data_IF_134042091407
#
_entry.id   IF_134042091407
#
_cell.length_a   1.000
_cell.length_b   1.000
_cell.length_c   1.000
_cell.angle_alpha   90.00
_cell.angle_beta   90.00
_cell.angle_gamma   90.00
#
_symmetry.space_group_name_H-M   'P 1'
#
loop_
_entity.id
_entity.type
_entity.pdbx_description
1 polymer ?
#
# COMPACT_ATOMS: atom_id res chain seq x y z
N UNK A 1 59.11 31.47 -34.68
CA UNK A 1 57.49 31.27 -34.58
C UNK A 1 57.30 30.65 -33.92
N UNK A 2 56.48 30.38 -32.80
CA UNK A 2 56.08 29.42 -32.02
C UNK A 2 54.63 29.36 -31.99
N UNK A 3 53.92 27.62 -31.97
CA UNK A 3 52.52 27.90 -32.13
C UNK A 3 52.23 27.74 -31.02
N UNK A 4 51.02 28.45 -30.73
CA UNK A 4 50.01 29.08 -29.53
C UNK A 4 49.09 27.63 -29.70
N UNK A 5 48.95 27.05 -28.84
CA UNK A 5 48.12 25.92 -28.26
C UNK A 5 46.91 26.82 -27.83
N UNK A 6 45.89 26.21 -28.19
CA UNK A 6 44.86 26.38 -27.50
C UNK A 6 44.09 25.52 -26.70
N UNK A 7 43.64 25.48 -26.05
CA UNK A 7 43.17 24.74 -25.10
C UNK A 7 41.20 24.67 -24.92
N UNK A 8 41.15 23.70 -25.76
CA UNK A 8 39.36 23.46 -25.93
C UNK A 8 39.09 22.73 -24.28
N UNK A 9 38.22 23.44 -23.77
CA UNK A 9 37.82 23.50 -22.48
C UNK A 9 36.42 22.38 -23.04
N UNK A 10 36.52 21.19 -22.88
CA UNK A 10 35.24 20.17 -22.91
C UNK A 10 34.40 20.60 -21.54
N UNK A 11 33.48 20.97 -21.98
CA UNK A 11 32.36 21.25 -20.38
C UNK A 11 31.54 20.01 -20.55
N UNK A 12 31.75 19.53 -19.69
CA UNK A 12 31.02 18.00 -18.80
C UNK A 12 29.89 18.21 -18.94
N UNK A 13 28.56 18.14 -19.46
CA UNK A 13 27.16 18.49 -19.03
C UNK A 13 26.98 17.33 -18.31
N UNK A 14 27.12 17.50 -16.81
CA UNK A 14 26.44 16.56 -15.83
C UNK A 14 25.09 16.52 -15.81
N UNK A 15 24.22 15.77 -16.68
CA UNK A 15 22.99 15.98 -16.77
C UNK A 15 22.57 15.04 -15.54
N UNK A 16 21.68 15.91 -14.30
CA UNK A 16 21.20 15.60 -13.39
C UNK A 16 19.95 14.64 -13.53
N UNK A 17 20.22 13.48 -13.45
CA UNK A 17 19.27 12.81 -13.15
C UNK A 17 17.94 13.28 -12.11
N UNK A 18 16.59 13.43 -12.61
CA UNK A 18 15.50 13.45 -11.91
C UNK A 18 15.78 12.83 -10.87
N UNK A 19 15.71 12.64 -9.46
CA UNK A 19 15.49 12.03 -8.06
C UNK A 19 14.02 10.97 -8.76
N UNK A 20 14.32 9.29 -8.86
CA UNK A 20 13.18 8.98 -9.30
C UNK A 20 12.53 8.17 -8.07
N UNK A 21 10.93 8.53 -8.00
CA UNK A 21 10.23 8.83 -7.30
C UNK A 21 9.28 7.68 -7.90
N UNK A 22 10.06 6.14 -7.48
CA UNK A 22 9.14 5.04 -7.55
C UNK A 22 8.57 4.65 -6.36
N UNK A 23 7.23 3.92 -6.39
CA UNK A 23 6.32 3.39 -5.46
C UNK A 23 6.61 1.61 -5.50
N UNK A 24 7.46 1.04 -5.51
CA UNK A 24 8.15 -0.28 -5.38
C UNK A 24 7.24 -1.24 -4.26
N UNK A 25 6.03 -1.20 -4.06
CA UNK A 25 5.52 -1.90 -2.96
C UNK A 25 4.21 -1.13 -2.32
N UNK A 26 3.08 -1.94 -1.92
CA UNK A 26 1.92 -1.16 -0.90
C UNK A 26 2.57 -0.03 -0.74
N UNK A 27 1.55 1.16 -0.33
CA UNK A 27 1.84 2.11 0.14
C UNK A 27 2.94 2.70 0.11
N UNK A 28 4.05 2.65 -0.94
CA UNK A 28 5.09 3.43 -1.72
C UNK A 28 6.40 2.55 -0.59
N UNK A 29 7.55 3.33 -0.99
CA UNK A 29 9.26 2.53 -0.38
C UNK A 29 8.95 2.52 0.97
N UNK A 30 7.88 3.61 1.86
CA UNK A 30 7.95 3.89 3.19
C UNK A 30 6.63 2.73 3.72
N UNK A 31 6.16 2.09 3.14
CA UNK A 31 4.36 1.86 3.39
C UNK A 31 3.68 2.83 4.19
N UNK A 32 3.77 3.86 3.74
CA UNK A 32 3.06 5.04 4.70
C UNK A 32 1.95 5.86 3.47
N UNK A 33 1.77 5.12 2.39
CA UNK A 33 1.25 6.46 1.76
C UNK A 33 1.53 7.62 1.33
N UNK A 34 2.08 8.21 1.55
CA UNK A 34 3.36 9.12 1.60
C UNK A 34 4.24 9.55 0.39
N UNK A 35 3.98 9.73 -0.90
CA UNK A 35 4.92 10.74 -1.76
C UNK A 35 5.77 11.29 -1.28
N UNK A 36 7.22 11.15 -1.78
CA UNK A 36 8.04 12.28 -1.15
C UNK A 36 8.26 13.31 -2.31
N UNK A 37 7.51 13.35 -3.37
CA UNK A 37 7.57 14.07 -4.58
C UNK A 37 7.40 15.87 -4.10
N UNK A 38 7.50 16.66 -4.94
CA UNK A 38 7.33 18.17 -4.97
C UNK A 38 7.13 18.55 -6.07
N UNK A 39 6.40 19.59 -6.55
CA UNK A 39 6.17 20.05 -7.76
C UNK A 39 4.97 19.51 -8.53
N UNK A 40 4.16 19.49 -7.72
CA UNK A 40 2.48 19.01 -8.41
C UNK A 40 2.07 19.90 -8.27
N UNK A 41 0.59 19.90 -9.17
CA UNK A 41 -0.30 20.48 -9.28
C UNK A 41 -1.29 20.73 -8.20
N UNK A 42 -0.93 21.97 -7.34
CA UNK A 42 -1.37 22.49 -6.32
C UNK A 42 -2.83 22.72 -6.33
N UNK A 43 -3.57 22.93 -7.47
CA UNK A 43 -4.70 22.83 -7.65
C UNK A 43 -5.09 22.32 -9.31
N UNK A 44 -6.22 21.60 -9.29
CA UNK A 44 -6.81 21.20 -10.28
C UNK A 44 -7.80 21.95 -11.45
N UNK A 45 -7.47 21.67 -12.67
CA UNK A 45 -8.43 22.47 -13.35
C UNK A 45 -9.72 21.68 -13.30
N UNK A 46 -10.29 22.52 -14.20
CA UNK A 46 -12.25 22.11 -14.19
C UNK A 46 -11.72 20.30 -14.90
N UNK A 47 -12.39 20.04 -14.22
CA UNK A 47 -12.56 18.41 -14.77
C UNK A 47 -11.73 17.93 -14.63
N UNK A 48 -10.63 18.04 -13.72
CA UNK A 48 -9.57 17.10 -12.86
C UNK A 48 -8.37 17.37 -13.37
N UNK A 49 -7.27 16.40 -13.49
CA UNK A 49 -6.10 16.71 -14.32
C UNK A 49 -6.09 15.96 -15.11
N UNK A 50 -5.01 15.88 -16.21
CA UNK A 50 -4.82 15.81 -17.37
C UNK A 50 -4.51 13.86 -17.53
N UNK A 51 -5.75 13.19 -18.26
CA UNK A 51 -5.33 11.54 -18.53
C UNK A 51 -4.45 11.85 -19.47
N UNK A 52 -3.34 10.68 -19.02
CA UNK A 52 -2.67 10.33 -20.06
C UNK A 52 -3.23 8.83 -21.33
N UNK A 53 -3.63 8.33 -20.33
CA UNK A 53 -4.15 6.53 -21.01
C UNK A 53 -4.90 6.11 -19.74
N UNK A 54 -5.94 5.01 -20.47
CA UNK A 54 -6.56 4.34 -19.89
C UNK A 54 -5.89 3.13 -19.99
N UNK A 55 -5.79 1.41 -19.52
CA UNK A 55 -5.90 0.14 -19.92
C UNK A 55 -6.70 -0.69 -18.98
N UNK A 56 -8.00 -1.35 -19.98
CA UNK A 56 -8.96 -1.79 -19.71
C UNK A 56 -9.11 -3.18 -19.48
N UNK A 57 -7.75 -3.66 -19.81
CA UNK A 57 -7.77 -5.08 -19.46
C UNK A 57 -6.53 -5.74 -18.38
N UNK A 58 -7.15 -5.21 -17.05
CA UNK A 58 -6.33 -5.73 -15.40
C UNK A 58 -7.34 -6.67 -15.46
N UNK A 59 -8.32 -7.20 -15.52
CA UNK A 59 -9.10 -8.09 -14.97
C UNK A 59 -9.75 -7.79 -13.82
N UNK A 60 -10.72 -8.51 -13.05
CA UNK A 60 -11.14 -8.21 -11.47
C UNK A 60 -9.50 -8.11 -10.55
N UNK A 61 -10.60 -7.71 -10.22
CA UNK A 61 -9.02 -7.54 -8.62
C UNK A 61 -9.00 -6.12 -7.54
N UNK A 62 -8.98 -5.88 -6.72
CA UNK A 62 -8.46 -4.77 -6.15
C UNK A 62 -6.99 -4.48 -5.86
N UNK A 63 -5.80 -4.92 -6.72
CA UNK A 63 -4.11 -5.10 -6.56
C UNK A 63 -3.89 -3.22 -6.51
N UNK A 64 -3.52 -2.57 -5.62
CA UNK A 64 -2.72 -1.43 -6.18
C UNK A 64 -1.36 -1.30 -6.94
N UNK A 65 -1.10 -0.90 -8.05
CA UNK A 65 0.48 -0.71 -8.82
C UNK A 65 1.14 -0.69 -7.95
N UNK A 66 2.26 -0.96 -8.58
CA UNK A 66 3.94 -0.76 -8.32
C UNK A 66 4.64 0.11 -9.20
N UNK A 67 5.60 0.63 -9.32
CA UNK A 67 5.82 1.36 -10.28
C UNK A 67 7.38 1.46 -9.94
N UNK A 68 7.97 1.37 -10.99
CA UNK A 68 9.72 0.95 -10.50
C UNK A 68 10.10 0.95 -11.98
N UNK A 69 11.26 1.95 -12.33
CA UNK A 69 11.89 2.10 -13.59
C UNK A 69 11.25 2.16 -15.05
N UNK A 70 9.97 3.07 -14.50
CA UNK A 70 9.02 3.29 -15.40
C UNK A 70 8.02 2.07 -16.24
N UNK A 71 8.14 1.11 -15.35
CA UNK A 71 7.13 0.08 -15.33
C UNK A 71 6.21 0.35 -14.33
N UNK A 72 4.77 -0.50 -14.07
CA UNK A 72 3.97 -0.30 -13.91
C UNK A 72 3.51 -2.02 -13.75
N UNK A 73 3.57 -2.59 -12.01
CA UNK A 73 2.97 -4.20 -12.23
C UNK A 73 1.50 -3.59 -11.11
N UNK A 74 0.94 -4.92 -10.94
CA UNK A 74 -0.12 -4.96 -10.55
C UNK A 74 -0.90 -6.45 -10.73
N UNK A 75 -2.06 -6.69 -9.74
CA UNK A 75 -2.44 -8.12 -9.85
C UNK A 75 -3.90 -8.07 -10.76
N UNK A 76 -3.85 -9.12 -11.46
CA UNK A 76 -5.53 -8.91 -12.19
C UNK A 76 -6.07 -10.63 -12.09
N UNK A 77 -7.26 -10.43 -12.99
CA UNK A 77 -7.81 -11.84 -13.77
C UNK A 77 -7.65 -11.59 -14.93
N UNK A 78 -6.89 -13.36 -15.25
CA UNK A 78 -7.63 -13.36 -17.11
C UNK A 78 -7.60 -15.20 -17.01
N UNK A 79 -8.31 -15.05 -17.80
CA UNK A 79 -8.89 -16.77 -18.48
C UNK A 79 -8.69 -18.06 -17.01
N UNK A 80 -9.68 -17.28 -16.25
CA UNK A 80 -9.79 -17.82 -15.02
C UNK A 80 -8.90 -18.29 -13.82
N UNK A 81 -7.62 -17.40 -14.30
CA UNK A 81 -6.69 -17.29 -13.25
C UNK A 81 -6.01 -15.94 -13.02
N UNK A 82 -5.62 -15.56 -11.50
CA UNK A 82 -4.78 -14.55 -11.08
C UNK A 82 -3.75 -14.12 -12.17
N UNK A 83 -3.46 -13.03 -12.34
CA UNK A 83 -2.26 -12.72 -13.33
C UNK A 83 -1.41 -11.68 -12.76
N UNK A 84 -0.25 -11.57 -12.69
CA UNK A 84 0.52 -10.17 -12.66
C UNK A 84 1.01 -9.58 -13.81
N UNK A 85 0.68 -8.40 -14.25
CA UNK A 85 0.48 -7.30 -15.23
C UNK A 85 1.37 -6.44 -14.89
N UNK A 86 2.38 -6.42 -15.74
CA UNK A 86 3.83 -5.36 -16.63
C UNK A 86 3.28 -4.46 -17.34
N UNK A 87 3.27 -3.08 -16.97
CA UNK A 87 2.78 -2.09 -18.12
C UNK A 87 3.92 -1.23 -18.63
N UNK A 88 3.67 -0.36 -19.42
CA UNK A 88 4.82 0.55 -19.41
C UNK A 88 4.02 1.53 -18.76
N UNK A 89 4.65 2.30 -18.14
CA UNK A 89 4.81 3.18 -16.87
C UNK A 89 3.94 4.97 -17.96
N UNK A 90 4.47 4.82 -19.01
CA UNK A 90 4.54 5.91 -20.08
C UNK A 90 3.50 5.94 -20.52
N UNK A 91 3.37 5.13 -21.04
CA UNK A 91 2.01 4.73 -22.34
C UNK A 91 0.75 3.82 -21.84
N UNK A 92 0.82 2.88 -20.89
CA UNK A 92 0.08 2.20 -20.52
C UNK A 92 -0.29 1.10 -20.94
N UNK A 93 0.99 0.63 -22.01
CA UNK A 93 1.28 -0.52 -22.65
C UNK A 93 1.03 -1.83 -21.86
N UNK A 94 0.85 -2.82 -22.32
CA UNK A 94 0.96 -4.52 -21.54
C UNK A 94 2.54 -4.53 -22.14
N UNK A 95 3.33 -5.12 -20.99
CA UNK A 95 4.91 -5.69 -21.57
C UNK A 95 4.85 -7.04 -21.52
N UNK A 96 3.88 -7.37 -20.43
CA UNK A 96 4.24 -8.97 -20.06
C UNK A 96 2.66 -8.99 -19.01
N UNK A 97 2.04 -10.27 -19.56
CA UNK A 97 1.60 -10.94 -18.29
C UNK A 97 1.96 -12.42 -17.43
N UNK A 98 1.86 -12.32 -16.65
CA UNK A 98 2.11 -14.10 -16.01
C UNK A 98 0.90 -14.39 -15.43
N UNK A 99 0.63 -15.49 -15.03
CA UNK A 99 -0.57 -16.60 -14.59
C UNK A 99 0.20 -16.77 -13.72
N UNK A 100 -0.92 -16.65 -12.27
CA UNK A 100 -0.64 -17.35 -10.95
C UNK A 100 -1.33 -18.20 -10.92
N UNK A 101 -1.61 -19.37 -9.39
CA UNK A 101 -2.31 -20.33 -9.27
C UNK A 101 -3.43 -19.79 -8.58
N UNK A 102 -4.29 -20.68 -9.32
CA UNK A 102 -6.07 -20.17 -8.52
C UNK A 102 -6.65 -18.69 -8.94
N UNK A 103 -7.63 -18.42 -8.45
CA UNK A 103 -8.53 -17.43 -8.87
C UNK A 103 -9.57 -17.44 -7.55
N UNK A 104 -9.90 -16.14 -6.72
CA UNK A 104 -10.37 -15.92 -5.64
C UNK A 104 -11.83 -15.48 -6.45
N UNK A 105 -12.53 -16.37 -6.07
CA UNK A 105 -14.12 -16.04 -6.08
C UNK A 105 -14.59 -15.53 -4.83
N UNK A 106 -15.23 -14.38 -5.13
CA UNK A 106 -16.01 -13.40 -3.38
C UNK A 106 -17.28 -12.68 -4.53
N UNK A 107 -17.95 -12.40 -3.37
CA UNK A 107 -19.53 -11.55 -3.76
C UNK A 107 -19.34 -10.54 -3.84
N UNK A 108 -18.21 -9.73 -2.49
CA UNK A 108 -17.72 -8.23 -3.55
C UNK A 108 -16.51 -7.80 -4.27
N UNK A 109 -16.29 -8.83 -5.33
CA UNK A 109 -15.85 -8.96 -6.20
C UNK A 109 -14.36 -10.13 -6.30
N UNK A 110 -14.18 -10.63 -7.35
CA UNK A 110 -12.81 -11.49 -6.59
C UNK A 110 -11.54 -10.99 -7.58
N UNK A 111 -11.25 -12.35 -7.42
CA UNK A 111 -9.37 -11.40 -7.44
C UNK A 111 -8.37 -11.24 -6.86
N UNK A 112 -7.95 -11.08 -7.19
CA UNK A 112 -6.46 -10.34 -6.27
C UNK A 112 -6.35 -9.25 -5.30
N UNK A 113 -5.73 -8.88 -4.45
CA UNK A 113 -6.22 -8.05 -4.06
C UNK A 113 -4.80 -6.83 -3.06
N UNK A 114 -3.76 -7.70 -2.74
CA UNK A 114 -2.77 -7.00 -2.63
C UNK A 114 -1.62 -6.87 -3.53
N UNK A 115 -1.00 -5.49 -3.15
CA UNK A 115 -0.47 -4.79 -4.45
C UNK A 115 1.07 -5.87 -4.37
N UNK A 116 1.60 -6.16 -5.59
CA UNK A 116 2.92 -6.91 -5.57
C UNK A 116 4.24 -5.82 -5.17
N UNK A 117 5.16 -5.98 -4.71
CA UNK A 117 6.60 -5.89 -4.10
C UNK A 117 7.84 -5.84 -5.64
N UNK A 118 8.39 -5.30 -5.93
CA UNK A 118 9.36 -4.94 -6.74
C UNK A 118 10.78 -4.94 -5.44
N UNK A 119 11.20 -5.76 -6.29
CA UNK A 119 12.94 -5.90 -5.24
C UNK A 119 14.07 -6.37 -6.40
N UNK A 120 14.87 -5.36 -6.74
CA UNK A 120 15.76 -5.41 -7.64
C UNK A 120 15.26 -6.21 -8.90
N UNK A 121 15.79 -7.23 -9.79
CA UNK A 121 15.13 -7.26 -10.69
C UNK A 121 13.85 -8.94 -10.60
N UNK A 122 13.24 -8.38 -9.60
CA UNK A 122 12.32 -9.43 -9.04
C UNK A 122 10.87 -8.87 -8.27
N UNK A 123 9.83 -9.83 -8.97
CA UNK A 123 8.57 -9.15 -8.71
C UNK A 123 7.90 -10.28 -7.81
N UNK A 124 7.54 -9.84 -6.79
CA UNK A 124 7.17 -10.36 -5.21
C UNK A 124 5.43 -10.82 -5.61
N UNK A 125 4.57 -11.56 -5.48
CA UNK A 125 3.03 -11.01 -5.34
C UNK A 125 2.29 -12.46 -5.04
N UNK A 126 1.37 -12.02 -3.90
CA UNK A 126 0.13 -12.88 -3.38
C UNK A 126 -0.69 -12.77 -4.22
N UNK A 127 -0.91 -14.14 -4.53
CA UNK A 127 -2.38 -14.37 -4.98
C UNK A 127 -3.75 -14.55 -3.57
N UNK A 128 -4.68 -13.94 -4.13
CA UNK A 128 -6.33 -13.89 -2.67
C UNK A 128 -6.09 -15.49 -2.52
N UNK A 129 -5.61 -16.75 -3.39
CA UNK A 129 -5.50 -17.76 -2.74
C UNK A 129 -4.85 -18.78 -1.71
N UNK A 130 -3.35 -17.88 -1.58
CA UNK A 130 -1.97 -17.66 -0.77
C UNK A 130 -1.07 -18.64 -1.63
N UNK A 131 -1.28 -18.60 -3.08
CA UNK A 131 0.01 -18.61 -4.16
C UNK A 131 0.92 -17.45 -3.64
N UNK A 132 2.24 -17.46 -3.11
CA UNK A 132 3.33 -16.62 -3.21
C UNK A 132 4.55 -16.61 -4.68
N UNK A 133 4.00 -16.05 -5.42
CA UNK A 133 5.09 -16.24 -6.49
C UNK A 133 5.78 -15.04 -6.89
N UNK A 134 7.35 -15.78 -6.90
CA UNK A 134 8.67 -14.75 -7.47
C UNK A 134 8.97 -15.02 -9.14
N UNK A 135 8.40 -13.47 -9.24
CA UNK A 135 8.80 -13.49 -10.93
C UNK A 135 10.07 -12.72 -11.51
N UNK A 136 10.69 -13.29 -12.58
CA UNK A 136 11.34 -11.88 -12.93
C UNK A 136 11.06 -10.66 -13.07
N UNK A 137 11.70 -9.88 -13.48
CA UNK A 137 10.99 -8.59 -13.61
C UNK A 137 10.81 -8.02 -15.07
N UNK A 138 12.07 -8.79 -16.00
CA UNK A 138 11.78 -8.29 -17.13
C UNK A 138 11.00 -9.29 -18.12
N UNK A 139 10.68 -10.27 -18.05
CA UNK A 139 9.83 -11.36 -18.48
C UNK A 139 8.78 -12.01 -17.87
N UNK A 140 8.66 -11.77 -16.47
CA UNK A 140 7.13 -12.06 -15.86
C UNK A 140 7.46 -13.95 -15.60
N UNK A 141 8.77 -14.12 -15.86
CA UNK A 141 8.84 -15.87 -15.71
C UNK A 141 9.13 -16.23 -14.26
N UNK A 142 8.25 -17.04 -14.06
CA UNK A 142 8.33 -17.69 -12.51
C UNK A 142 10.10 -18.39 -11.88
N UNK A 143 10.14 -17.73 -10.95
CA UNK A 143 11.41 -17.75 -10.37
C UNK A 143 11.23 -18.90 -9.35
N UNK A 144 10.07 -18.73 -8.65
CA UNK A 144 9.95 -19.74 -7.55
C UNK A 144 8.28 -19.47 -7.03
N UNK A 145 8.04 -20.53 -6.17
CA UNK A 145 6.52 -20.42 -5.59
C UNK A 145 6.56 -21.10 -4.86
N UNK A 146 5.79 -20.67 -3.86
CA UNK A 146 5.34 -21.31 -2.23
C UNK A 146 3.74 -21.04 -1.45
N UNK A 147 3.28 -21.53 -0.76
CA UNK A 147 2.18 -22.19 -0.44
C UNK A 147 1.57 -21.42 0.71
N UNK A 148 0.97 -20.50 1.32
CA UNK A 148 0.58 -20.17 2.36
C UNK A 148 -0.29 -21.33 3.21
N UNK A 149 -0.98 -21.85 2.39
CA UNK A 149 -1.63 -23.24 3.20
C UNK A 149 -0.70 -24.12 3.58
N UNK A 150 0.66 -24.88 2.62
CA UNK A 150 1.41 -25.16 3.64
C UNK A 150 1.92 -24.58 4.18
N UNK A 151 1.91 -23.58 4.50
CA UNK A 151 2.87 -23.13 6.08
C UNK A 151 1.94 -23.09 7.41
N UNK A 152 0.51 -23.54 6.97
CA UNK A 152 -0.73 -23.72 8.06
C UNK A 152 -1.42 -22.67 7.83
N UNK A 153 -1.42 -21.95 6.75
CA UNK A 153 -2.34 -20.68 6.83
C UNK A 153 -3.59 -21.30 6.06
N UNK A 154 -4.93 -20.97 6.42
CA UNK A 154 -6.15 -20.75 5.70
C UNK A 154 -6.73 -19.58 5.18
N UNK A 155 -7.15 -19.77 4.03
CA UNK A 155 -7.79 -18.53 3.00
C UNK A 155 -8.83 -17.81 3.81
N UNK A 156 -8.70 -16.34 4.32
CA UNK A 156 -9.70 -15.42 5.02
C UNK A 156 -10.86 -15.22 3.98
N UNK A 157 -11.79 -14.93 4.45
CA UNK A 157 -13.33 -14.95 4.12
C UNK A 157 -13.28 -14.11 2.66
N UNK A 158 -12.27 -13.17 2.49
CA UNK A 158 -11.82 -12.05 1.35
C UNK A 158 -10.92 -12.23 0.78
N UNK A 159 -10.34 -13.48 1.04
CA UNK A 159 -8.95 -14.26 0.29
C UNK A 159 -7.45 -13.28 1.32
N UNK A 160 -6.28 -13.35 0.78
CA UNK A 160 -5.27 -12.99 1.13
C UNK A 160 -5.28 -11.68 0.62
N UNK A 161 -4.99 -10.49 1.50
CA UNK A 161 -5.22 -9.28 1.02
C UNK A 161 -3.88 -8.72 0.93
N UNK A 162 -3.14 -9.32 1.74
CA UNK A 162 -1.39 -8.37 2.44
C UNK A 162 -0.58 -8.18 1.24
N UNK A 163 -0.14 -7.24 1.14
CA UNK A 163 0.95 -7.01 0.17
C UNK A 163 2.34 -7.42 1.04
N UNK A 164 3.16 -8.29 0.33
CA UNK A 164 4.30 -9.26 0.88
C UNK A 164 5.55 -7.49 1.89
N UNK A 165 6.02 -8.23 2.41
CA UNK A 165 7.54 -7.15 2.64
C UNK A 165 8.17 -7.61 2.07
N UNK A 166 9.31 -7.48 1.41
CA UNK A 166 10.70 -7.55 1.08
C UNK A 166 11.96 -7.19 1.94
N UNK A 167 12.68 -7.45 2.68
CA UNK A 167 13.21 -6.48 3.82
C UNK A 167 15.08 -7.78 3.59
N UNK A 168 16.25 -6.74 3.42
CA UNK A 168 17.37 -7.48 3.05
C UNK A 168 16.85 -8.58 2.26
N UNK A 169 17.56 -10.24 3.54
CA UNK A 169 17.16 -11.11 2.26
C UNK A 169 15.92 -12.16 2.39
N UNK A 170 15.03 -11.58 2.66
CA UNK A 170 13.65 -12.04 3.27
C UNK A 170 12.63 -11.78 2.72
N UNK A 171 11.32 -12.51 2.44
CA UNK A 171 10.20 -11.97 1.88
C UNK A 171 9.19 -12.48 3.44
N UNK A 172 8.46 -11.44 3.33
CA UNK A 172 7.23 -11.79 4.97
C UNK A 172 6.33 -11.97 4.36
N UNK A 173 5.72 -12.72 5.09
CA UNK A 173 3.59 -13.03 4.67
C UNK A 173 3.23 -13.60 5.80
N UNK A 174 2.39 -13.21 5.78
CA UNK A 174 0.94 -13.73 7.38
C UNK A 174 0.31 -14.93 6.77
N UNK A 175 0.69 -16.30 6.81
CA UNK A 175 0.21 -17.21 6.63
C UNK A 175 -1.19 -17.12 7.66
N UNK A 176 -0.96 -17.00 9.01
CA UNK A 176 -1.55 -17.29 9.82
C UNK A 176 -1.96 -18.63 10.35
N UNK A 177 -2.65 -18.87 11.80
CA UNK A 177 -2.81 -20.49 12.01
C UNK A 177 -1.70 -20.93 12.43
N UNK A 178 -2.25 -22.10 13.26
CA UNK A 178 -1.34 -22.78 14.27
C UNK A 178 0.30 -23.34 13.50
N UNK A 179 1.09 -23.03 13.04
CA UNK A 179 1.95 -23.36 12.53
C UNK A 179 2.96 -21.68 13.01
N UNK A 180 2.45 -20.57 12.75
CA UNK A 180 2.54 -19.25 13.14
C UNK A 180 2.06 -18.41 12.41
N UNK A 181 1.82 -17.21 13.21
CA UNK A 181 1.04 -16.45 12.16
C UNK A 181 1.94 -15.65 11.26
N UNK A 182 2.90 -15.71 10.98
CA UNK A 182 4.04 -14.53 10.46
C UNK A 182 4.71 -15.28 9.81
N UNK A 183 5.45 -15.80 8.62
CA UNK A 183 6.33 -16.76 7.98
C UNK A 183 7.23 -15.40 7.28
N UNK A 184 8.68 -15.74 7.17
CA UNK A 184 9.66 -15.23 6.69
C UNK A 184 10.52 -16.48 5.67
N UNK A 185 10.60 -15.92 4.38
CA UNK A 185 11.20 -16.92 3.25
C UNK A 185 12.45 -16.56 2.46
N UNK A 186 13.36 -16.95 2.36
CA UNK A 186 14.53 -16.64 1.84
C UNK A 186 13.99 -15.94 0.09
N UNK A 187 14.48 -14.96 -0.30
CA UNK A 187 13.94 -13.71 -1.12
C UNK A 187 14.18 -14.71 -2.73
N UNK A 188 15.20 -15.38 -2.38
CA UNK A 188 16.14 -16.08 -4.09
C UNK A 188 15.80 -17.40 -4.42
N UNK A 189 14.92 -18.17 -3.35
CA UNK A 189 14.53 -19.66 -3.22
C UNK A 189 13.29 -19.70 -3.21
N UNK A 190 12.51 -18.72 -1.72
CA UNK A 190 10.91 -19.00 -1.75
C UNK A 190 10.79 -20.31 -0.26
N UNK A 191 11.91 -20.29 0.29
CA UNK A 191 12.35 -21.56 1.52
C UNK A 191 12.15 -20.83 2.24
N UNK A 192 11.23 -21.78 3.38
CA UNK A 192 11.12 -21.03 4.92
C UNK A 192 12.26 -20.88 5.85
N UNK A 193 12.50 -19.53 6.15
CA UNK A 193 13.66 -18.99 7.27
C UNK A 193 13.34 -19.25 8.54
N UNK A 194 12.08 -18.92 8.96
CA UNK A 194 11.70 -19.12 9.87
C UNK A 194 9.83 -18.74 9.83
N UNK A 195 8.96 -19.12 10.98
CA UNK A 195 7.66 -18.95 11.17
C UNK A 195 7.78 -18.33 12.98
N UNK A 196 6.79 -17.65 13.13
CA UNK A 196 6.47 -16.82 14.38
C UNK A 196 5.35 -17.90 15.48
N UNK A 197 6.35 -18.55 16.21
CA UNK A 197 5.68 -20.22 16.32
C UNK A 197 4.85 -19.74 18.04
N UNK A 198 5.01 -18.23 18.08
CA UNK A 198 4.68 -18.09 19.77
C UNK A 198 3.69 -17.36 19.29
N UNK A 199 3.03 -17.15 17.87
CA UNK A 199 1.87 -16.60 17.48
C UNK A 199 1.04 -17.38 16.91
N UNK A 200 0.16 -17.77 17.05
CA UNK A 200 -1.28 -18.62 16.31
C UNK A 200 -2.43 -18.31 15.71
N UNK A 201 -2.37 -16.57 15.67
CA UNK A 201 -3.79 -15.88 14.87
C UNK A 201 -3.98 -16.53 13.58
N UNK A 202 -5.29 -16.12 13.02
CA UNK A 202 -5.22 -16.27 11.76
C UNK A 202 -5.41 -14.91 10.87
N UNK A 203 -4.97 -15.35 9.54
CA UNK A 203 -4.71 -13.85 8.36
C UNK A 203 -5.63 -13.07 8.64
N UNK A 204 -5.36 -11.95 8.60
CA UNK A 204 -6.52 -10.58 8.31
C UNK A 204 -5.72 -9.70 7.13
N UNK A 205 -6.43 -8.53 7.09
CA UNK A 205 -5.95 -8.16 6.01
C UNK A 205 -5.39 -6.79 5.70
N UNK A 206 -4.51 -6.53 6.70
CA UNK A 206 -3.34 -5.99 7.00
C UNK A 206 -1.96 -5.80 6.58
N UNK A 207 -0.79 -5.36 6.14
CA UNK A 207 0.39 -5.66 5.50
C UNK A 207 1.50 -5.20 6.42
N UNK A 208 1.99 -5.82 6.84
CA UNK A 208 3.90 -5.90 8.08
C UNK A 208 4.39 -4.45 7.37
N UNK A 209 4.75 -4.01 8.09
CA UNK A 209 5.62 -2.49 7.99
C UNK A 209 7.08 -3.21 8.73
N UNK A 210 8.28 -2.61 8.32
CA UNK A 210 9.78 -2.62 9.20
C UNK A 210 9.76 -1.07 9.65
N UNK A 211 10.02 -1.23 11.10
CA UNK A 211 10.61 -0.27 11.90
C UNK A 211 11.34 -0.44 12.64
N UNK A 212 12.04 0.89 12.87
CA UNK A 212 13.21 0.96 13.75
C UNK A 212 12.83 1.29 14.98
N UNK A 213 12.87 1.17 16.07
CA UNK A 213 12.41 1.71 17.08
C UNK A 213 13.44 1.30 18.38
N UNK A 214 13.94 2.35 18.98
CA UNK A 214 15.01 2.65 19.60
C UNK A 214 16.61 2.11 19.14
N UNK A 215 16.61 2.10 18.17
CA UNK A 215 17.86 1.34 17.21
C UNK A 215 17.75 0.17 16.53
N UNK A 216 16.71 0.05 17.01
CA UNK A 216 16.13 -1.88 16.72
C UNK A 216 15.35 -2.10 15.71
N UNK A 217 15.76 -3.01 14.89
CA UNK A 217 14.97 -3.26 13.43
C UNK A 217 14.05 -4.18 13.82
N UNK A 218 12.23 -4.23 13.79
CA UNK A 218 11.51 -4.89 14.19
C UNK A 218 10.77 -4.71 12.91
N UNK A 219 9.76 -6.05 12.56
CA UNK A 219 8.03 -6.10 11.75
C UNK A 219 7.00 -5.97 12.69
N UNK A 220 6.52 -4.85 12.24
CA UNK A 220 4.93 -4.37 12.78
C UNK A 220 3.95 -4.57 12.46
N UNK A 221 3.33 -5.74 12.95
CA UNK A 221 1.75 -6.59 12.44
C UNK A 221 0.70 -6.27 13.59
N UNK A 222 -0.13 -6.55 12.83
CA UNK A 222 -1.83 -6.81 13.34
C UNK A 222 -2.60 -7.69 12.72
N UNK A 223 -2.93 -8.70 13.45
CA UNK A 223 -4.23 -9.40 13.01
C UNK A 223 -5.45 -8.36 13.83
N UNK A 224 -6.31 -9.77 13.90
CA UNK A 224 -7.96 -9.46 14.70
C UNK A 224 -8.25 -8.80 15.46
N UNK A 225 -7.04 -9.29 16.40
CA UNK A 225 -6.64 -9.09 18.55
C UNK A 225 -5.90 -8.36 18.98
N UNK A 226 -4.96 -8.66 18.11
CA UNK A 226 -3.84 -8.33 18.54
C UNK A 226 -2.92 -7.08 17.67
N UNK A 227 -2.30 -6.34 18.29
CA UNK A 227 -0.76 -5.86 17.58
C UNK A 227 0.31 -6.29 18.10
N UNK A 228 1.24 -6.56 17.40
CA UNK A 228 2.79 -7.04 17.94
C UNK A 228 3.77 -6.33 17.05
N UNK A 229 5.28 -6.75 17.66
CA UNK A 229 6.27 -6.18 16.76
C UNK A 229 6.93 -7.62 17.20
N UNK A 230 8.26 -8.10 15.86
CA UNK A 230 8.50 -9.19 15.93
C UNK A 230 10.29 -9.21 15.70
N UNK A 231 11.30 -10.11 16.16
CA UNK A 231 12.49 -9.90 15.92
C UNK A 231 12.97 -10.22 14.12
N UNK A 232 13.64 -9.39 13.09
CA UNK A 232 13.59 -9.86 11.89
C UNK A 232 14.41 -10.97 12.36
N UNK A 233 15.30 -11.56 12.77
CA UNK A 233 16.58 -12.74 13.12
C UNK A 233 15.61 -14.05 12.63
N UNK A 234 14.62 -13.96 13.68
CA UNK A 234 14.28 -15.43 14.67
C UNK A 234 12.66 -15.63 14.70
N UNK A 235 11.72 -14.69 14.41
CA UNK A 235 10.62 -14.29 13.98
C UNK A 235 9.99 -14.33 16.08
N UNK A 236 10.33 -14.38 16.40
CA UNK A 236 9.93 -14.33 18.27
C UNK A 236 9.64 -12.72 18.61
N UNK A 237 8.04 -12.98 19.35
CA UNK A 237 7.69 -11.80 19.83
C UNK A 237 8.88 -10.83 20.63
N UNK A 238 8.42 -9.86 20.31
CA UNK A 238 9.35 -8.63 21.07
C UNK A 238 8.16 -7.63 21.59
N UNK A 239 7.27 -7.82 21.35
CA UNK A 239 6.05 -6.71 22.27
C UNK A 239 4.80 -7.11 21.44
N UNK A 240 4.04 -7.32 22.45
CA UNK A 240 2.15 -7.47 21.81
C UNK A 240 1.66 -6.52 22.87
N UNK A 241 0.38 -6.16 22.02
CA UNK A 241 -1.13 -5.47 22.69
C UNK A 241 -2.14 -6.11 22.02
N UNK A 242 -3.35 -5.98 23.06
CA UNK A 242 -4.55 -6.02 22.53
C UNK A 242 -5.08 -4.95 22.03
N UNK A 243 -5.80 -5.19 20.64
CA UNK A 243 -6.66 -4.72 19.95
C UNK A 243 -7.50 -5.08 18.76
N UNK A 244 -8.86 -5.21 19.94
CA UNK A 244 -9.70 -6.34 18.80
C UNK A 244 -10.52 -5.25 17.79
N UNK A 245 -10.40 -5.79 16.70
CA UNK A 245 -10.83 -5.47 15.27
C UNK A 245 -12.02 -6.63 15.49
N UNK A 246 -13.10 -6.07 14.18
CA UNK A 246 -14.37 -7.00 13.98
C UNK A 246 -13.91 -6.90 12.06
N UNK A 247 -14.89 -8.39 11.78
CA UNK A 247 -15.57 -8.16 10.31
C UNK A 247 -14.11 -8.37 9.69
N UNK A 248 -13.44 -7.27 9.45
CA UNK A 248 -12.51 -7.10 8.46
C UNK A 248 -11.61 -5.78 8.86
N UNK A 249 -10.22 -6.07 9.19
CA UNK A 249 -9.04 -5.94 9.48
C UNK A 249 -7.81 -5.68 8.64
N UNK A 250 -7.96 -4.28 8.25
CA UNK A 250 -7.43 -4.05 7.04
C UNK A 250 -6.45 -2.73 6.94
N UNK A 251 -6.40 -1.58 7.95
CA UNK A 251 -5.37 -0.67 7.89
C UNK A 251 -3.90 -1.10 8.66
N UNK A 252 -3.10 -0.77 7.94
CA UNK A 252 -1.52 -1.02 8.11
C UNK A 252 -1.36 -0.14 9.55
N UNK A 253 -0.32 -0.94 10.23
CA UNK A 253 -0.07 0.27 11.33
C UNK A 253 0.92 1.11 10.64
N UNK A 254 0.80 2.42 11.74
CA UNK A 254 1.36 3.46 11.32
C UNK A 254 2.62 3.26 12.27
N UNK A 255 3.52 3.54 12.20
CA UNK A 255 4.94 3.91 12.99
C UNK A 255 5.60 5.05 12.99
N UNK A 256 5.86 6.04 14.23
CA UNK A 256 6.57 7.04 13.96
C UNK A 256 7.59 6.78 15.39
N UNK A 257 8.90 6.57 15.26
CA UNK A 257 9.81 6.45 16.28
C UNK A 257 9.35 5.37 16.78
N UNK A 258 9.04 6.03 18.73
CA UNK A 258 8.87 4.10 19.57
C UNK A 258 7.34 4.05 19.17
N UNK A 259 6.34 5.00 18.43
CA UNK A 259 5.17 4.94 18.78
C UNK A 259 4.57 4.26 17.42
N UNK A 260 3.10 3.09 18.39
CA UNK A 260 3.09 2.61 16.89
C UNK A 260 1.38 2.98 17.13
N UNK A 261 1.15 3.50 15.84
CA UNK A 261 -0.77 3.71 15.95
C UNK A 261 -1.58 2.35 14.87
N UNK A 262 -2.81 2.09 15.36
CA UNK A 262 -3.55 1.48 14.89
C UNK A 262 -4.98 1.73 14.74
N UNK A 263 -5.36 1.42 13.74
CA UNK A 263 -7.02 1.67 13.49
C UNK A 263 -7.56 0.71 13.27
N UNK A 264 -9.20 0.37 13.21
CA UNK A 264 -10.17 -0.48 12.92
C UNK A 264 -11.04 0.02 12.42
N UNK A 265 -12.04 -0.28 11.73
CA UNK A 265 -13.61 -0.07 11.04
C UNK A 265 -14.42 -0.96 12.25
N UNK A 266 -15.90 -0.83 11.76
CA UNK A 266 -16.72 -1.38 12.36
C UNK A 266 -16.58 -0.81 13.91
N UNK A 267 -16.54 0.12 14.40
CA UNK A 267 -16.64 0.80 15.60
C UNK A 267 -15.46 0.17 16.36
N UNK A 268 -14.31 -0.46 15.92
CA UNK A 268 -13.19 -0.98 17.06
C UNK A 268 -12.36 0.90 17.67
N UNK A 269 -12.13 1.39 16.49
CA UNK A 269 -11.78 2.52 16.52
C UNK A 269 -10.09 3.15 16.59
N UNK A 270 -9.37 3.49 17.03
CA UNK A 270 -8.13 3.66 16.83
C UNK A 270 -7.05 3.66 18.65
N UNK A 271 -5.78 3.19 18.36
CA UNK A 271 -5.02 3.00 19.39
C UNK A 271 -3.22 3.18 19.07
N UNK A 272 -2.94 4.29 20.01
CA UNK A 272 -1.67 4.16 20.07
C UNK A 272 -0.96 3.97 21.33
N UNK A 273 0.30 2.75 21.13
CA UNK A 273 1.28 2.56 21.89
C UNK A 273 2.58 3.06 21.79
N UNK A 274 2.98 3.55 22.84
CA UNK A 274 4.38 3.70 22.94
C UNK A 274 5.22 2.36 23.47
N UNK A 275 6.49 1.79 23.03
CA UNK A 275 7.34 1.01 22.83
C UNK A 275 8.70 1.31 23.52
N UNK A 276 8.82 0.54 24.86
CA UNK A 276 10.06 1.27 25.47
C UNK A 276 11.56 0.25 25.11
N UNK A 277 12.61 1.07 25.10
CA UNK A 277 14.04 0.51 24.94
C UNK A 277 13.92 -0.93 25.21
N UNK A 278 13.12 -1.52 26.33
CA UNK A 278 13.21 -2.54 26.81
C UNK A 278 12.11 -3.70 26.68
N UNK A 279 11.13 -3.12 25.59
CA UNK A 279 9.73 -3.70 24.66
C UNK A 279 8.95 -3.50 25.49
N UNK A 280 8.89 -3.07 26.40
CA UNK A 280 7.29 -2.52 27.22
C UNK A 280 6.20 -1.61 26.39
N UNK A 281 5.22 -2.24 26.62
CA UNK A 281 4.06 -1.44 25.87
C UNK A 281 3.60 -0.51 26.83
N UNK A 282 3.35 0.47 26.47
CA UNK A 282 2.45 1.82 27.00
C UNK A 282 1.27 2.32 26.24
N UNK A 283 0.11 2.05 26.98
CA UNK A 283 -1.36 2.81 25.66
C UNK A 283 -1.03 4.42 26.19
N UNK A 284 -1.14 5.17 24.96
CA UNK A 284 -1.12 6.30 25.05
C UNK A 284 -2.49 6.75 24.93
N UNK A 285 -2.81 6.11 24.24
CA UNK A 285 -4.46 6.43 23.86
C UNK A 285 -5.57 5.45 23.29
N UNK A 286 -6.53 5.12 24.09
CA UNK A 286 -7.31 4.61 22.79
C UNK A 286 -8.78 5.19 22.34
N UNK A 287 -9.34 5.21 21.36
CA UNK A 287 -10.28 6.30 21.25
C UNK A 287 -11.38 5.72 20.02
N UNK A 288 -12.44 6.90 19.65
CA UNK A 288 -12.96 6.20 18.95
C UNK A 288 -13.10 7.43 17.69
N UNK A 289 -11.94 8.42 17.38
CA UNK A 289 -11.77 9.26 16.96
C UNK A 289 -11.89 8.87 15.82
N UNK A 290 -11.08 7.77 15.15
CA UNK A 290 -10.58 7.25 14.05
C UNK A 290 -10.94 5.55 13.60
N UNK A 291 -12.23 5.16 13.04
CA UNK A 291 -12.51 4.22 12.75
C UNK A 291 -12.68 3.51 11.33
N UNK A 292 -11.27 3.65 10.61
CA UNK A 292 -10.98 3.65 9.35
C UNK A 292 -11.27 1.56 8.71
N UNK A 293 -11.54 1.74 7.70
CA UNK A 293 -11.87 0.45 7.30
C UNK A 293 -11.25 -0.16 6.51
N UNK A 294 -11.21 0.51 5.02
CA UNK A 294 -10.19 -0.06 3.60
C UNK A 294 -9.40 0.91 3.67
N UNK A 295 -9.50 2.37 3.42
CA UNK A 295 -9.13 3.36 2.65
C UNK A 295 -7.55 3.73 3.04
N UNK A 296 -7.11 3.00 4.21
CA UNK A 296 -5.95 3.22 5.11
C UNK A 296 -6.29 4.79 5.65
N UNK A 297 -5.07 4.89 6.74
CA UNK A 297 -4.47 6.95 7.04
C UNK A 297 -3.26 6.88 6.98
N UNK A 298 -3.60 8.31 6.52
CA UNK A 298 -1.50 8.72 6.34
C UNK A 298 -1.63 9.88 7.29
N UNK A 299 -0.35 9.58 7.89
CA UNK A 299 0.78 10.33 9.22
C UNK A 299 1.20 11.51 8.06
N UNK A 300 0.84 12.90 8.60
CA UNK A 300 1.79 13.76 7.71
C UNK A 300 2.08 15.22 8.96
N UNK A 301 3.64 15.07 9.37
CA UNK A 301 3.99 15.86 10.59
C UNK A 301 3.08 15.17 11.74
N UNK A 302 2.25 15.62 12.78
CA UNK A 302 2.11 14.91 13.81
C UNK A 302 0.34 14.97 13.58
N UNK A 303 0.02 14.52 12.40
CA UNK A 303 -1.17 14.45 12.30
C UNK A 303 -1.76 13.34 11.61
N UNK A 304 -2.76 12.48 11.89
CA UNK A 304 -3.51 11.32 11.06
C UNK A 304 -4.20 11.92 10.28
N UNK A 305 -4.67 11.82 8.85
CA UNK A 305 -5.81 12.02 8.06
C UNK A 305 -6.55 10.83 7.58
N UNK A 306 -7.42 10.43 7.60
CA UNK A 306 -8.52 8.91 7.13
C UNK A 306 -9.48 9.51 7.57
N UNK A 307 -10.51 8.55 6.32
CA UNK A 307 -11.88 8.05 6.88
C UNK A 307 -12.42 7.82 8.16
N UNK A 308 -13.25 8.25 9.08
CA UNK A 308 -13.52 7.55 10.41
C UNK A 308 -15.06 7.59 9.87
N UNK A 309 -15.10 5.74 9.91
CA UNK A 309 -16.41 5.01 9.13
C UNK A 309 -17.57 5.00 10.78
N UNK A 310 -18.65 6.01 10.34
CA UNK A 310 -19.17 6.19 9.22
C UNK A 310 -19.36 7.74 9.35
N UNK A 311 -18.66 8.48 10.14
CA UNK A 311 -18.41 10.11 10.65
C UNK A 311 -18.21 10.95 9.87
N UNK A 312 -17.15 10.70 8.23
CA UNK A 312 -16.54 11.28 7.17
C UNK A 312 -15.08 11.38 7.50
N UNK A 313 -14.50 11.51 7.00
CA UNK A 313 -13.22 12.55 6.75
C UNK A 313 -12.56 13.61 7.81
N UNK A 314 -11.53 12.67 8.97
CA UNK A 314 -11.11 13.54 9.84
C UNK A 314 -9.52 13.75 9.99
N UNK A 315 -9.20 14.41 10.58
CA UNK A 315 -7.47 15.07 11.00
C UNK A 315 -7.81 14.63 12.70
N UNK A 316 -6.88 14.07 12.62
CA UNK A 316 -6.39 13.27 14.26
C UNK A 316 -5.25 14.09 14.62
N UNK A 317 -5.09 14.39 15.84
CA UNK A 317 -3.75 14.58 16.68
C UNK A 317 -2.56 13.43 16.79
N UNK A 318 -2.16 13.15 16.16
CA UNK A 318 -0.96 11.51 16.67
C UNK A 318 -0.61 11.63 18.09
N UNK A 319 -0.38 12.95 18.64
CA UNK A 319 0.05 12.62 20.15
C UNK A 319 -1.00 12.08 20.61
N UNK A 320 -1.57 13.13 20.67
CA UNK A 320 -2.82 13.11 21.93
C UNK A 320 -3.90 12.51 21.38
N UNK A 321 -4.62 11.82 20.43
CA UNK A 321 -5.43 11.02 20.31
C UNK A 321 -6.79 11.78 19.76
N UNK A 322 -6.46 13.25 19.78
CA UNK A 322 -7.60 13.95 19.87
C UNK A 322 -8.62 14.61 18.24
N UNK A 323 -9.75 14.91 18.23
CA UNK A 323 -9.95 14.73 16.98
C UNK A 323 -9.63 16.33 16.93
N UNK A 324 -8.41 16.72 15.72
CA UNK A 324 -8.87 18.29 14.95
C UNK A 324 -9.70 18.56 14.07
N UNK A 325 -10.37 17.83 13.58
CA UNK A 325 -11.41 18.31 12.68
C UNK A 325 -12.23 17.03 11.98
N UNK A 326 -13.53 16.93 11.71
CA UNK A 326 -14.11 15.77 10.90
C UNK A 326 -15.37 16.90 10.09
N UNK A 327 -15.14 16.32 8.66
CA UNK A 327 -16.23 16.01 7.82
C UNK A 327 -16.54 15.20 7.00
N UNK A 328 -17.87 15.73 5.91
CA UNK A 328 -18.81 14.43 5.46
C UNK A 328 -19.24 15.24 3.99
N UNK A 329 -17.52 15.66 3.67
CA UNK A 329 -17.67 16.46 2.21
C UNK A 329 -17.61 15.52 1.06
N UNK A 330 -17.06 14.36 1.45
CA UNK A 330 -16.84 13.02 0.00
C UNK A 330 -16.91 11.85 1.52
N UNK A 331 -17.63 10.91 0.33
CA UNK A 331 -18.40 9.76 1.08
C UNK A 331 -16.38 8.63 1.33
N UNK A 332 -16.94 8.06 1.92
CA UNK A 332 -15.81 6.88 2.12
C UNK A 332 -15.34 6.50 1.02
N UNK A 333 -13.35 6.58 1.29
CA UNK A 333 -12.74 5.87 0.20
C UNK A 333 -10.87 5.69 0.79
N UNK A 334 -10.40 5.77 0.36
CA UNK A 334 -8.56 5.99 0.22
C UNK A 334 -7.95 7.03 0.08
N UNK A 335 -6.79 6.91 0.88
CA UNK A 335 -5.72 8.24 0.73
C UNK A 335 -4.83 8.13 0.63
N UNK A 336 -3.98 9.00 -0.02
CA UNK A 336 -2.51 8.98 -0.56
C UNK A 336 -2.13 10.78 0.03
N UNK A 337 -0.74 11.17 0.33
CA UNK A 337 -0.53 12.00 0.40
C UNK A 337 0.78 12.35 -0.70
N UNK A 338 0.67 13.81 -1.21
CA UNK A 338 2.33 14.10 -1.92
C UNK A 338 2.11 16.25 -1.97
N UNK A 339 3.03 16.34 -1.51
CA UNK A 339 3.37 18.11 -2.20
C UNK A 339 2.47 18.44 -1.35
N UNK A 340 2.01 18.42 0.25
CA UNK A 340 0.98 19.59 0.95
C UNK A 340 -0.37 18.89 0.26
N UNK A 341 -0.86 18.03 0.01
CA UNK A 341 -1.90 17.59 -0.88
C UNK A 341 -2.59 16.16 0.16
N UNK A 342 -3.45 15.96 0.11
CA UNK A 342 -4.24 14.38 0.16
C UNK A 342 -5.04 13.87 -0.83
N UNK A 343 -4.43 13.22 -1.36
CA UNK A 343 -5.11 12.38 -3.13
C UNK A 343 -6.67 11.83 -1.99
N UNK A 344 -7.81 12.11 -2.48
CA UNK A 344 -8.67 11.13 -1.81
C UNK A 344 -9.85 10.43 -2.62
N UNK A 345 -9.47 9.10 -2.72
CA UNK A 345 -10.62 8.47 -3.87
C UNK A 345 -11.78 7.83 -3.10
N UNK A 346 -13.21 8.45 -3.48
CA UNK A 346 -14.39 7.77 -3.08
C UNK A 346 -14.59 6.56 -3.49
N UNK A 347 -15.15 5.42 -2.52
CA UNK A 347 -15.36 3.99 -2.78
C UNK A 347 -17.01 3.90 -3.76
N UNK A 348 -17.88 4.59 -3.89
CA UNK A 348 -18.99 4.63 -4.66
C UNK A 348 -19.16 4.99 -5.69
N UNK A 349 -18.69 6.40 -5.63
CA UNK A 349 -18.98 6.89 -7.10
C UNK A 349 -17.60 6.97 -8.08
N UNK A 350 -16.01 6.31 -7.33
CA UNK A 350 -15.18 7.27 -8.20
C UNK A 350 -14.51 8.30 -8.14
N UNK A 351 -15.45 9.33 -7.59
CA UNK A 351 -14.75 10.84 -7.34
C UNK A 351 -13.66 11.03 -6.23
N UNK A 352 -12.99 11.77 -7.13
CA UNK A 352 -11.14 11.94 -6.29
C UNK A 352 -11.37 13.51 -5.82
N UNK A 353 -10.90 13.26 -5.05
CA UNK A 353 -10.85 15.40 -4.18
C UNK A 353 -9.48 15.22 -4.12
N UNK A 354 -9.06 16.55 -4.11
CA UNK A 354 -7.09 16.98 -4.03
C UNK A 354 -8.02 18.17 -2.96
N UNK A 355 -7.37 17.69 -1.70
CA UNK A 355 -7.51 18.98 -0.22
C UNK A 355 -6.19 19.05 0.27
N UNK A 356 -6.05 20.28 0.95
CA UNK A 356 -5.14 20.60 1.69
C UNK A 356 -4.90 19.69 2.68
N UNK A 357 -3.53 19.06 3.35
CA UNK A 357 -3.11 18.59 4.43
C UNK A 357 -2.99 19.39 5.25
N UNK A 358 -4.49 19.51 6.32
CA UNK A 358 -4.09 21.11 6.82
C UNK A 358 -4.84 20.67 8.24
N UNK A 359 -4.43 21.04 9.42
CA UNK A 359 -5.11 21.45 10.51
C UNK A 359 -6.36 22.61 11.10
N UNK A 360 -6.57 22.98 9.77
CA UNK A 360 -7.72 24.23 9.61
C UNK A 360 -8.69 23.78 9.16
N UNK A 361 -9.24 22.52 8.82
CA UNK A 361 -10.00 22.03 7.77
C UNK A 361 -10.44 21.63 6.90
N UNK A 362 -10.87 21.16 6.15
CA UNK A 362 -11.40 20.83 4.82
C UNK A 362 -11.14 21.73 3.81
N UNK A 363 -10.11 22.15 2.88
CA UNK A 363 -10.21 23.16 2.03
C UNK A 363 -9.69 22.19 0.74
N UNK A 364 -10.38 22.18 -0.76
CA UNK A 364 -10.61 21.09 -1.99
C UNK A 364 -9.28 22.25 -2.51
N UNK A 365 -9.47 21.59 -2.93
CA UNK A 365 -8.63 21.91 -4.31
C UNK A 365 -8.66 21.66 -5.34
N UNK A 366 -9.59 21.01 -5.71
CA UNK A 366 -10.31 20.33 -7.25
C UNK A 366 -10.98 18.71 -6.87
N UNK A 367 -11.85 18.62 -7.85
CA UNK A 367 -12.56 17.23 -7.91
C UNK A 367 -12.75 16.94 -9.05
N UNK A 368 -12.81 15.49 -9.42
CA UNK A 368 -12.93 14.72 -10.73
C UNK A 368 -13.72 13.55 -10.32
N UNK A 369 -13.73 12.77 -11.41
CA UNK A 369 -14.32 11.16 -11.17
C UNK A 369 -13.43 10.51 -11.81
N UNK A 370 -13.09 9.66 -11.78
CA UNK A 370 -12.71 7.70 -12.74
C UNK A 370 -13.87 8.25 -13.85
N UNK A 371 -12.97 8.10 -14.98
CA UNK A 371 -13.47 7.94 -15.84
C UNK A 371 -12.60 7.20 -17.46
N UNK A 372 -12.68 5.97 -18.11
CA UNK A 372 -14.18 5.47 -17.82
C UNK A 372 -14.32 4.28 -16.30
N UNK A 373 -15.31 4.10 -15.89
CA UNK A 373 -15.76 3.49 -15.03
C UNK A 373 -16.06 1.45 -15.43
N UNK A 374 -15.40 1.00 -14.73
CA UNK A 374 -15.73 -0.67 -14.71
C UNK A 374 -17.10 -0.99 -15.10
N UNK A 375 -17.49 -2.01 -16.05
CA UNK A 375 -18.33 -2.73 -16.53
C UNK A 375 -18.73 -4.10 -15.82
N UNK A 376 -17.46 -4.23 -15.11
CA UNK A 376 -17.30 -5.76 -14.31
C UNK A 376 -17.32 -5.61 -12.85
N UNK A 377 -17.86 -4.75 -12.30
CA UNK A 377 -17.99 -4.60 -10.82
C UNK A 377 -18.69 -5.65 -10.34
N UNK A 378 -18.90 -5.92 -9.11
CA UNK A 378 -19.61 -7.03 -8.63
C UNK A 378 -20.93 -6.05 -7.87
N UNK A 379 -22.12 -6.50 -7.58
CA UNK A 379 -23.10 -5.40 -6.79
C UNK A 379 -22.78 -4.74 -5.87
N UNK A 380 -21.99 -5.57 -5.02
CA UNK A 380 -21.12 -5.49 -3.47
C UNK A 380 -19.67 -4.86 -3.28
N UNK A 381 -19.15 -4.98 -4.77
CA UNK A 381 -17.83 -4.62 -4.93
C UNK A 381 -17.66 -2.55 -4.91
N UNK A 382 -17.19 -2.27 -4.60
CA UNK A 382 -16.81 -0.65 -4.93
C UNK A 382 -15.04 -0.46 -5.48
N UNK A 383 -14.86 1.13 -5.77
CA UNK A 383 -13.57 1.13 -6.22
C UNK A 383 -12.56 0.82 -4.78
N UNK A 384 -12.08 0.23 -4.17
CA UNK A 384 -11.02 0.10 -2.96
C UNK A 384 -9.54 0.31 -3.10
N UNK A 385 -8.83 -0.01 -4.50
CA UNK A 385 -7.81 0.43 -4.85
C UNK A 385 -7.22 1.57 -3.87
N UNK A 386 -6.01 1.87 -3.79
CA UNK A 386 -5.43 3.59 -3.29
C UNK A 386 -5.39 4.15 -3.98
N UNK A 387 -5.34 5.00 -4.11
CA UNK A 387 -4.68 6.35 -5.21
C UNK A 387 -2.89 6.10 -4.76
N UNK A 388 -1.88 5.74 -6.29
CA UNK A 388 -0.63 5.73 -6.04
C UNK A 388 -0.14 7.19 -6.73
N UNK A 389 0.83 7.96 -6.19
CA UNK A 389 1.34 9.23 -6.82
C UNK A 389 3.06 8.98 -6.88
N UNK A 390 3.66 8.87 -8.11
CA UNK A 390 4.69 8.23 -8.48
C UNK A 390 5.20 9.10 -10.14
N UNK A 391 6.44 9.78 -9.52
CA UNK A 391 6.87 10.07 -11.15
C UNK A 391 6.16 11.76 -11.59
N UNK A 392 5.34 12.64 -11.01
CA UNK A 392 4.88 13.21 -11.80
C UNK A 392 2.97 12.85 -12.13
N UNK A 393 2.88 12.02 -11.46
CA UNK A 393 1.61 10.85 -12.32
C UNK A 393 0.66 10.36 -11.41
N UNK A 394 -0.56 10.48 -11.21
CA UNK A 394 -1.24 9.83 -10.34
C UNK A 394 -2.15 8.73 -11.14
N UNK A 395 -1.98 7.56 -10.42
CA UNK A 395 -2.85 5.97 -11.03
C UNK A 395 -3.44 5.93 -9.89
N UNK A 396 -4.91 5.43 -10.52
CA UNK A 396 -6.32 5.10 -10.25
C UNK A 396 -6.55 3.82 -10.99
N UNK A 397 -7.51 2.60 -9.83
CA UNK A 397 -7.77 1.63 -10.72
C UNK A 397 -9.34 1.53 -10.57
N UNK A 398 -9.99 0.84 -10.96
CA UNK A 398 -11.25 0.49 -10.64
C UNK A 398 -11.72 -1.17 -11.48
N UNK A 399 -11.44 -2.22 -10.61
CA UNK A 399 -11.21 -3.33 -11.71
C UNK A 399 -10.21 -3.46 -12.60
N UNK A 400 -10.72 -3.99 -13.58
CA UNK A 400 -9.95 -4.15 -15.06
C UNK A 400 -9.74 -2.74 -15.89
N UNK A 401 -10.18 -1.57 -15.00
CA UNK A 401 -9.81 -0.25 -15.64
C UNK A 401 -8.49 0.47 -14.98
N UNK A 402 -7.04 0.62 -15.60
CA UNK A 402 -6.35 1.64 -15.22
C UNK A 402 -6.33 2.68 -15.51
N UNK A 403 -6.25 3.79 -14.94
CA UNK A 403 -6.05 5.36 -15.34
C UNK A 403 -5.22 6.15 -14.84
N UNK A 404 -4.10 6.45 -15.58
CA UNK A 404 -2.89 7.34 -15.53
C UNK A 404 -3.13 8.82 -15.59
N UNK A 405 -3.06 9.59 -14.92
CA UNK A 405 -3.43 11.08 -14.84
C UNK A 405 -2.04 11.92 -14.74
N UNK A 406 -1.75 13.28 -15.49
CA UNK A 406 -0.84 13.74 -15.61
C UNK A 406 -0.76 15.32 -13.65
N UNK A 407 -0.13 14.91 -13.18
CA UNK A 407 -0.15 15.61 -12.04
C UNK A 407 1.05 16.27 -11.68
N UNK A 408 2.06 16.59 -12.79
CA UNK A 408 3.02 17.26 -12.60
C UNK A 408 2.74 19.16 -12.99
N UNK A 409 3.10 19.72 -11.88
CA UNK A 409 2.87 21.45 -12.50
C UNK A 409 3.81 21.77 -13.02
N UNK A 410 3.71 22.65 -14.31
CA UNK A 410 4.16 22.51 -15.66
C UNK A 410 5.50 23.72 -14.70
#
# INVERSE_FOLDING_TARGET
MHPRLIPVLLALQTAAFAASHDWPQWRGPDRSDVSRETGLLQKWPAGGPKKLWTFENAGNGYSGPAIVNGRLFTLGTRDGKEVVLALDAATGKEVWAAPMDGILANDWGGGPRGTPTVDGDRVYALSGTGGLHCLALADGKVIWKASLKALGGSVPKWGYTESVLVDGNLVLATPGGGKGTVAALDKATGKLVWQSKDLTDAAHYSSIVPAVIHGKKQYVQRTERQVFGLNPETGGVLWQTDFQGRTAVIPTPVVKDNFVYVTAGYGSGCKQVEISSTNTVRVVYENKVMRNHHGGVVLVGEHVFGHDDPSGWACQNFKTGEEVWKVKNLGKGAVAYADGRLYLLEENTGNVALIEASTQGWKEHGRFRIEPQTKIRSERGKVWTHPVISNGRLYLRDQDIIVCYDVKAG
#
